data_IF_615947472416
#
_entry.id   IF_615947472416
#
_cell.length_a   1.000
_cell.length_b   1.000
_cell.length_c   1.000
_cell.angle_alpha   90.00
_cell.angle_beta   90.00
_cell.angle_gamma   90.00
#
_symmetry.space_group_name_H-M   'P 1'
#
loop_
_entity.id
_entity.type
_entity.pdbx_description
1 polymer ?
#
# COMPACT_ATOMS: atom_id res chain seq x y z
N UNK A 1 20.63 3.79 -16.46
CA UNK A 1 20.09 2.76 -16.34
C UNK A 1 20.37 1.97 -14.75
N UNK A 2 20.21 2.92 -14.19
CA UNK A 2 20.69 2.78 -12.35
C UNK A 2 19.48 3.19 -11.90
N UNK A 3 18.83 3.94 -11.92
CA UNK A 3 17.93 5.14 -11.14
C UNK A 3 16.28 4.35 -11.05
N UNK A 4 16.28 3.03 -11.48
CA UNK A 4 14.60 2.42 -11.79
C UNK A 4 14.47 1.12 -10.48
N UNK A 5 15.95 1.12 -10.15
CA UNK A 5 15.84 -0.48 -9.02
C UNK A 5 15.53 -0.06 -7.78
N UNK A 6 15.92 1.04 -7.32
CA UNK A 6 15.39 1.82 -5.76
C UNK A 6 13.41 2.07 -5.10
N UNK A 7 12.75 1.77 -6.60
CA UNK A 7 11.30 2.34 -6.48
C UNK A 7 10.61 0.93 -5.95
N UNK A 8 11.03 -0.68 -5.86
CA UNK A 8 10.61 -1.57 -6.24
C UNK A 8 10.88 -1.94 -4.67
N UNK A 9 11.97 -1.92 -3.84
CA UNK A 9 12.37 -2.44 -2.92
C UNK A 9 11.92 -1.22 -1.56
N UNK A 10 11.30 -0.54 -1.75
CA UNK A 10 10.92 0.43 -0.59
C UNK A 10 9.19 0.07 -0.10
N UNK A 11 8.70 -0.70 -0.19
CA UNK A 11 7.06 -1.14 0.15
C UNK A 11 7.13 -1.87 1.00
N UNK A 12 8.31 -2.10 1.90
CA UNK A 12 8.33 -3.61 2.67
C UNK A 12 8.87 -3.08 4.16
N UNK A 13 9.77 -2.09 3.61
CA UNK A 13 10.72 -2.24 5.10
C UNK A 13 11.19 -1.07 5.91
N UNK A 14 9.67 0.06 5.82
CA UNK A 14 9.72 1.28 6.81
C UNK A 14 9.28 0.93 8.06
N UNK A 15 9.48 0.24 9.17
CA UNK A 15 8.81 0.08 9.95
C UNK A 15 9.87 0.61 11.60
N UNK A 16 11.01 0.70 11.38
CA UNK A 16 12.34 1.01 12.56
C UNK A 16 12.96 1.69 11.58
N UNK A 17 13.43 2.68 11.77
CA UNK A 17 13.80 3.80 11.76
C UNK A 17 14.22 4.59 11.32
N UNK A 18 13.66 6.32 12.31
CA UNK A 18 13.62 7.43 11.59
C UNK A 18 13.59 8.32 13.07
N UNK A 19 14.99 8.21 13.25
CA UNK A 19 15.58 9.61 13.86
C UNK A 19 17.34 9.63 13.68
N UNK A 20 17.82 10.14 12.61
CA UNK A 20 19.10 10.99 12.42
C UNK A 20 18.97 11.52 11.05
N UNK A 21 18.32 12.14 10.44
CA UNK A 21 19.44 13.03 9.30
C UNK A 21 19.36 14.68 9.90
N UNK A 22 21.05 15.27 9.70
CA UNK A 22 21.61 15.96 9.55
C UNK A 22 21.35 16.72 8.53
N UNK A 23 20.75 17.91 8.10
CA UNK A 23 20.61 18.43 7.10
C UNK A 23 21.84 19.88 7.27
N UNK A 24 23.09 19.46 6.97
CA UNK A 24 24.08 20.88 6.67
C UNK A 24 23.39 21.91 5.84
N UNK A 25 23.59 23.28 6.01
CA UNK A 25 22.93 24.23 4.92
C UNK A 25 24.24 24.22 3.96
N UNK A 26 23.65 24.21 2.28
CA UNK A 26 24.80 24.82 1.72
C UNK A 26 23.67 26.39 1.02
N UNK A 27 24.84 27.01 0.92
CA UNK A 27 24.54 28.78 0.33
C UNK A 27 24.24 28.78 -1.06
N UNK A 28 23.53 29.04 -1.59
CA UNK A 28 23.35 30.22 -2.84
C UNK A 28 21.81 30.45 -3.41
N UNK A 29 20.70 31.94 -3.14
CA UNK A 29 21.18 32.46 -3.21
C UNK A 29 19.95 32.51 -5.04
N UNK A 30 18.59 32.97 -4.74
CA UNK A 30 17.92 33.69 -5.42
C UNK A 30 16.79 32.99 -6.16
N UNK A 31 15.47 33.11 -5.02
CA UNK A 31 14.46 33.65 -5.48
C UNK A 31 13.16 33.81 -4.60
N UNK A 32 12.39 34.90 -4.90
CA UNK A 32 11.53 35.36 -3.68
C UNK A 32 10.56 34.38 -3.25
N UNK A 33 11.11 33.46 -1.95
CA UNK A 33 10.17 32.73 -1.46
C UNK A 33 9.92 33.72 0.13
N UNK A 34 8.91 33.68 0.46
CA UNK A 34 8.33 34.38 1.94
C UNK A 34 9.14 32.97 2.91
N UNK A 35 10.07 33.24 3.11
CA UNK A 35 11.18 32.23 3.70
C UNK A 35 10.16 32.96 5.32
N UNK A 36 9.70 31.65 5.81
CA UNK A 36 9.86 31.62 7.24
C UNK A 36 10.88 32.30 7.95
N UNK A 37 11.04 33.32 9.03
CA UNK A 37 11.90 33.71 9.04
C UNK A 37 12.84 32.92 9.98
N UNK A 38 14.22 33.34 9.58
CA UNK A 38 15.75 32.33 10.30
C UNK A 38 15.37 32.29 11.60
N UNK A 39 15.07 33.47 12.62
CA UNK A 39 15.06 34.12 13.60
C UNK A 39 13.49 33.36 14.34
N UNK A 40 12.63 32.95 13.77
CA UNK A 40 11.73 32.05 14.56
C UNK A 40 12.31 30.40 15.08
N UNK A 41 12.77 30.17 13.63
CA UNK A 41 12.99 28.49 13.46
C UNK A 41 14.57 28.42 14.56
N UNK A 42 15.12 29.67 15.21
CA UNK A 42 16.34 29.92 15.85
C UNK A 42 16.22 29.92 17.20
N UNK A 43 14.81 30.33 17.31
CA UNK A 43 14.41 30.62 18.34
C UNK A 43 13.95 29.50 19.30
N UNK A 44 12.88 28.79 18.71
CA UNK A 44 12.57 27.49 18.97
C UNK A 44 13.48 26.44 18.94
N UNK A 45 14.34 26.00 18.02
CA UNK A 45 15.50 25.16 17.82
C UNK A 45 16.20 25.40 19.39
N UNK A 46 16.30 26.80 19.61
CA UNK A 46 17.61 26.81 20.81
C UNK A 46 16.76 26.86 21.91
N UNK A 47 15.50 27.27 22.02
CA UNK A 47 14.55 26.54 23.43
C UNK A 47 14.60 25.10 23.09
N UNK A 48 14.54 24.16 22.22
CA UNK A 48 14.48 22.71 22.42
C UNK A 48 16.18 22.46 22.34
N UNK A 49 16.96 22.87 21.92
CA UNK A 49 18.56 22.68 22.59
C UNK A 49 19.11 22.89 23.28
N UNK A 50 18.33 24.05 24.46
CA UNK A 50 18.86 23.82 25.80
C UNK A 50 18.30 22.65 26.74
N UNK A 51 17.27 21.86 26.39
CA UNK A 51 16.93 20.88 27.09
C UNK A 51 17.46 19.62 26.47
N UNK A 52 18.38 19.40 25.30
CA UNK A 52 18.92 18.44 24.96
C UNK A 52 20.49 18.43 25.76
N UNK A 53 21.03 19.46 26.07
CA UNK A 53 22.56 19.38 26.65
C UNK A 53 22.64 19.04 27.90
N UNK A 54 21.80 18.69 29.01
CA UNK A 54 21.86 18.17 30.11
C UNK A 54 22.96 16.91 30.06
N UNK A 55 23.99 16.73 30.09
CA UNK A 55 24.63 15.26 30.42
C UNK A 55 24.46 14.98 31.83
N UNK A 56 24.00 13.88 32.37
CA UNK A 56 24.30 13.22 33.30
C UNK A 56 24.62 13.78 34.62
N UNK A 57 24.41 14.94 35.05
CA UNK A 57 23.70 15.13 36.68
C UNK A 57 22.51 15.32 37.36
N UNK A 58 21.97 14.48 37.56
CA UNK A 58 20.62 14.77 38.25
C UNK A 58 20.32 15.84 39.28
N UNK A 59 20.27 17.39 38.38
CA UNK A 59 20.27 18.21 39.77
C UNK A 59 18.50 18.41 39.49
N UNK A 60 17.99 18.47 40.41
CA UNK A 60 16.34 18.60 40.76
C UNK A 60 16.44 20.12 40.35
N UNK A 61 15.54 20.46 39.31
CA UNK A 61 15.28 21.36 38.73
C UNK A 61 13.66 21.19 37.71
N UNK A 62 12.43 21.28 38.97
CA UNK A 62 11.14 20.89 38.47
C UNK A 62 10.80 20.04 37.76
N UNK A 63 10.96 18.98 38.68
CA UNK A 63 10.39 17.32 37.67
C UNK A 63 9.12 17.79 36.92
N UNK A 64 9.44 17.72 35.19
CA UNK A 64 8.76 17.21 34.56
C UNK A 64 9.53 15.79 33.56
N UNK A 65 8.43 14.66 34.09
CA UNK A 65 8.46 13.10 33.17
C UNK A 65 8.56 13.28 31.72
N UNK A 66 9.63 12.20 31.06
CA UNK A 66 10.25 12.19 29.62
C UNK A 66 9.12 12.22 28.74
N UNK A 67 7.61 11.42 29.39
CA UNK A 67 6.69 11.13 29.10
C UNK A 67 5.80 12.43 28.59
N UNK A 68 6.07 13.61 29.52
CA UNK A 68 5.52 14.93 29.03
C UNK A 68 6.50 15.51 28.11
N UNK A 69 7.87 15.46 28.19
CA UNK A 69 8.15 16.15 27.26
C UNK A 69 7.91 15.19 26.05
N UNK A 70 8.18 14.08 25.50
CA UNK A 70 7.16 13.93 24.18
C UNK A 70 5.90 14.36 23.90
N UNK A 71 5.28 13.96 24.95
CA UNK A 71 3.49 14.89 24.85
C UNK A 71 4.03 16.45 23.86
N UNK A 72 4.89 17.24 24.69
CA UNK A 72 5.00 18.30 24.10
C UNK A 72 5.60 18.85 22.96
N UNK A 73 6.59 17.64 22.68
CA UNK A 73 7.52 17.66 21.27
C UNK A 73 6.08 17.27 19.95
N UNK A 74 5.32 16.32 20.68
CA UNK A 74 4.39 15.99 19.50
C UNK A 74 3.43 16.69 19.77
N UNK A 75 2.80 17.51 20.08
CA UNK A 75 2.30 18.83 20.09
C UNK A 75 2.36 19.60 19.55
N UNK A 76 3.95 20.39 19.55
CA UNK A 76 4.17 21.39 18.79
C UNK A 76 4.85 20.56 17.37
N UNK A 77 4.97 19.66 17.09
CA UNK A 77 5.27 18.94 15.52
C UNK A 77 3.65 18.86 14.64
N UNK A 78 2.66 18.49 15.80
CA UNK A 78 1.33 18.61 15.02
C UNK A 78 0.59 19.76 14.99
N UNK A 79 1.12 20.85 15.63
CA UNK A 79 0.66 22.24 15.16
C UNK A 79 1.38 22.41 13.80
N UNK A 80 2.99 22.56 14.02
CA UNK A 80 3.45 22.71 12.71
C UNK A 80 2.98 22.04 11.35
N UNK A 81 2.93 21.12 11.73
CA UNK A 81 2.31 20.37 10.19
C UNK A 81 1.00 20.57 10.11
N UNK A 82 -0.04 21.20 11.18
CA UNK A 82 -1.40 22.05 10.53
C UNK A 82 -1.21 23.40 9.99
N UNK A 83 0.02 23.67 10.49
CA UNK A 83 0.29 25.12 9.92
C UNK A 83 0.48 24.77 8.29
N UNK A 84 1.68 23.97 8.35
CA UNK A 84 1.65 23.80 7.19
C UNK A 84 0.84 23.07 5.78
N UNK A 85 -0.25 22.57 6.49
CA UNK A 85 -1.34 21.87 5.65
C UNK A 85 -1.77 22.87 5.34
N UNK A 86 -2.59 23.75 6.39
CA UNK A 86 -3.22 25.16 5.81
C UNK A 86 -2.43 25.67 4.96
N UNK A 87 -1.51 26.09 4.86
CA UNK A 87 -0.98 27.16 3.83
C UNK A 87 -0.39 25.98 2.48
N UNK A 88 -0.57 25.09 2.40
CA UNK A 88 -0.43 23.97 1.27
C UNK A 88 -1.73 23.87 0.63
N UNK A 89 -3.07 23.86 1.57
CA UNK A 89 -4.22 24.04 0.94
C UNK A 89 -4.25 25.14 0.10
N UNK A 90 -4.37 26.39 0.65
CA UNK A 90 -4.57 27.91 0.15
C UNK A 90 -3.36 28.04 -0.82
N UNK A 91 -2.34 27.53 -0.82
CA UNK A 91 -1.62 27.39 -2.30
C UNK A 91 -2.17 26.31 -3.03
N UNK A 92 -3.00 25.21 -2.91
CA UNK A 92 -3.58 24.32 -3.88
C UNK A 92 -4.59 25.56 -5.13
N UNK A 93 -5.73 26.08 -4.04
CA UNK A 93 -6.92 27.07 -4.67
C UNK A 93 -6.51 28.05 -5.50
N UNK A 94 -5.06 28.04 -6.06
CA UNK A 94 -4.55 29.08 -6.97
C UNK A 94 -3.09 29.15 -7.27
N UNK A 95 -2.86 27.85 -7.69
CA UNK A 95 -1.62 27.20 -8.38
C UNK A 95 -2.22 27.05 -9.78
N UNK A 96 -1.19 26.61 -10.48
CA UNK A 96 -1.26 26.35 -12.22
C UNK A 96 -1.09 24.52 -11.67
N UNK A 97 -1.37 23.95 -12.99
CA UNK A 97 -1.38 22.85 -13.34
C UNK A 97 -0.31 22.23 -13.16
N UNK A 98 0.89 23.13 -13.46
CA UNK A 98 2.23 22.78 -13.41
C UNK A 98 2.25 22.83 -12.09
N UNK A 99 2.00 23.53 -11.23
CA UNK A 99 2.27 23.65 -9.90
C UNK A 99 1.83 22.53 -9.07
N UNK A 100 1.07 21.90 -9.54
CA UNK A 100 -0.20 21.37 -8.75
C UNK A 100 0.61 19.96 -8.12
N UNK A 101 1.12 19.44 -9.08
CA UNK A 101 1.91 17.50 -8.95
C UNK A 101 2.67 17.93 -7.72
N UNK A 102 3.79 18.98 -7.67
CA UNK A 102 5.00 19.29 -6.60
C UNK A 102 3.99 19.45 -5.11
N UNK A 103 3.01 20.23 -5.44
CA UNK A 103 2.66 20.60 -4.66
C UNK A 103 1.08 19.40 -3.49
N UNK A 104 0.91 18.55 -4.32
CA UNK A 104 0.21 17.12 -4.23
C UNK A 104 0.77 16.46 -3.45
N UNK A 105 2.46 15.87 -3.91
CA UNK A 105 3.55 15.22 -3.07
C UNK A 105 3.75 15.34 -2.08
N UNK A 106 4.00 16.86 -1.62
CA UNK A 106 4.18 17.26 -0.52
C UNK A 106 2.79 17.46 0.65
N UNK A 107 1.63 17.75 -0.08
CA UNK A 107 0.44 17.24 0.96
C UNK A 107 0.42 15.47 1.33
N UNK A 108 1.18 14.88 0.44
CA UNK A 108 0.91 13.32 0.29
C UNK A 108 1.82 13.02 1.74
N UNK A 109 2.87 13.69 1.78
CA UNK A 109 4.37 13.72 2.60
C UNK A 109 3.69 13.73 4.44
N UNK A 110 2.31 14.62 4.44
CA UNK A 110 2.28 15.25 5.41
C UNK A 110 0.99 14.27 6.36
N UNK A 111 0.17 13.83 4.95
CA UNK A 111 -1.15 13.35 5.80
C UNK A 111 -0.78 11.60 5.98
N UNK A 112 0.62 11.55 5.42
CA UNK A 112 0.58 9.91 5.93
C UNK A 112 1.00 10.09 7.56
N UNK A 113 0.81 11.63 8.42
CA UNK A 113 0.84 11.22 9.81
C UNK A 113 -0.42 11.79 10.23
N UNK A 114 -1.47 9.71 10.74
CA UNK A 114 -2.50 9.68 11.17
C UNK A 114 -2.40 10.77 11.76
N UNK A 115 -2.84 12.02 12.67
CA UNK A 115 -3.15 12.87 13.39
C UNK A 115 -3.77 13.91 12.46
N UNK A 116 -2.68 14.07 11.39
CA UNK A 116 -2.35 15.09 9.97
C UNK A 116 -3.64 14.53 9.25
N UNK A 117 -3.80 13.35 8.63
CA UNK A 117 -4.75 12.72 7.46
C UNK A 117 -6.29 13.45 8.36
N UNK A 118 -6.35 12.87 9.69
CA UNK A 118 -7.87 13.30 10.07
C UNK A 118 -8.00 14.55 10.00
N UNK A 119 -7.04 16.07 10.15
CA UNK A 119 -7.07 17.16 10.63
C UNK A 119 -7.08 17.75 9.08
N UNK A 120 -6.42 16.98 7.77
CA UNK A 120 -6.86 17.29 6.63
C UNK A 120 -8.27 17.67 6.42
N UNK A 121 -8.86 16.55 6.97
CA UNK A 121 -10.19 15.95 6.24
C UNK A 121 -11.52 16.66 7.05
N UNK A 122 -11.45 17.55 8.59
CA UNK A 122 -11.23 18.42 8.98
C UNK A 122 -11.86 19.82 8.33
N UNK A 123 -10.87 20.09 7.59
CA UNK A 123 -10.55 21.30 6.95
C UNK A 123 -10.87 21.45 5.38
N UNK A 124 -12.08 20.74 5.21
CA UNK A 124 -12.42 20.21 3.91
C UNK A 124 -11.48 19.74 2.79
N UNK A 125 -10.45 18.84 3.22
CA UNK A 125 -9.42 18.78 2.61
C UNK A 125 -9.98 17.28 1.47
N UNK A 126 -11.07 16.78 1.83
CA UNK A 126 -11.74 15.61 0.71
C UNK A 126 -12.32 16.57 -0.49
N UNK A 127 -13.09 17.36 -0.03
CA UNK A 127 -13.97 18.45 -0.82
C UNK A 127 -12.68 18.80 -1.88
N UNK A 128 -11.91 19.21 -1.57
CA UNK A 128 -10.73 19.70 -2.11
C UNK A 128 -9.98 19.07 -3.16
N UNK A 129 -9.72 17.52 -2.89
CA UNK A 129 -8.85 16.78 -3.42
C UNK A 129 -9.84 15.56 -4.87
N UNK A 130 -11.21 15.31 -4.41
CA UNK A 130 -11.69 14.33 -4.86
C UNK A 130 -11.98 14.95 -6.60
N UNK A 131 -12.03 16.43 -6.79
CA UNK A 131 -11.84 17.28 -7.78
C UNK A 131 -10.89 17.34 -9.29
N UNK A 132 -9.79 17.03 -7.90
CA UNK A 132 -8.26 16.76 -8.23
C UNK A 132 -7.97 15.46 -8.96
N UNK A 133 -8.88 14.41 -8.23
CA UNK A 133 -8.37 13.01 -8.77
C UNK A 133 -9.49 12.75 -9.70
N UNK A 134 -10.29 13.88 -10.24
CA UNK A 134 -11.23 13.71 -12.02
C UNK A 134 -10.94 13.92 -12.57
N UNK A 135 -9.68 15.18 -12.93
CA UNK A 135 -9.02 15.81 -13.73
C UNK A 135 -8.59 14.59 -14.89
N UNK A 136 -8.88 15.47 -16.11
CA UNK A 136 -8.66 14.71 -17.47
C UNK A 136 -6.92 14.74 -17.85
N UNK A 137 -5.89 15.52 -16.86
CA UNK A 137 -4.55 15.55 -16.34
C UNK A 137 -4.25 14.31 -15.59
N UNK A 138 -4.09 13.18 -16.04
CA UNK A 138 -3.47 12.17 -15.19
C UNK A 138 -2.45 12.16 -14.59
N UNK A 139 -1.57 12.90 -14.82
CA UNK A 139 -0.40 13.77 -13.74
C UNK A 139 -1.06 13.90 -12.38
N UNK A 140 -2.10 14.85 -12.53
CA UNK A 140 -2.29 15.67 -11.37
C UNK A 140 -3.43 14.75 -10.34
N UNK A 141 -4.36 13.81 -11.22
CA UNK A 141 -5.33 12.78 -10.65
C UNK A 141 -4.33 11.48 -10.20
N UNK A 142 -3.49 11.37 -10.57
CA UNK A 142 -2.40 10.33 -10.24
C UNK A 142 -1.84 10.81 -8.75
N UNK A 143 -1.53 11.89 -8.35
CA UNK A 143 -0.75 12.59 -7.23
C UNK A 143 -1.99 12.89 -6.45
N UNK A 144 -3.68 12.90 -6.65
CA UNK A 144 -4.08 13.60 -5.90
C UNK A 144 -4.89 12.22 -5.41
N UNK A 145 -4.96 11.18 -6.02
CA UNK A 145 -5.65 9.81 -5.66
C UNK A 145 -4.15 9.30 -4.76
N UNK A 146 -2.70 9.50 -4.80
CA UNK A 146 -1.84 9.08 -3.74
C UNK A 146 -2.18 9.56 -2.48
N UNK A 147 -2.36 11.30 -2.30
CA UNK A 147 -2.85 11.90 -1.43
C UNK A 147 -3.73 11.31 -0.45
N UNK A 148 -4.82 10.99 -1.54
CA UNK A 148 -6.23 10.00 -0.51
C UNK A 148 -5.71 8.89 -0.18
N UNK A 149 -4.89 8.03 -0.93
CA UNK A 149 -4.55 6.76 -0.61
C UNK A 149 -3.53 6.73 0.99
N UNK A 150 -2.60 7.89 1.17
CA UNK A 150 -1.71 8.23 2.02
C UNK A 150 -2.54 8.60 3.08
N UNK A 151 -3.83 9.31 2.65
CA UNK A 151 -4.12 9.86 4.29
C UNK A 151 -5.22 8.57 4.99
N UNK A 152 -5.69 7.74 4.12
CA UNK A 152 -6.35 6.17 4.39
C UNK A 152 -5.69 5.41 5.08
N UNK A 153 -4.74 5.21 5.06
CA UNK A 153 -3.92 4.15 4.70
C UNK A 153 -3.72 3.98 5.89
N UNK A 154 -4.53 2.65 6.87
CA UNK A 154 -4.50 2.36 8.39
C UNK A 154 -5.13 3.53 8.99
N UNK A 155 -5.76 4.67 8.79
CA UNK A 155 -6.93 5.41 9.18
C UNK A 155 -8.48 5.38 8.72
N UNK A 156 -8.70 4.67 9.98
CA UNK A 156 -10.82 4.07 9.63
C UNK A 156 -11.34 5.38 9.35
N UNK A 157 -10.91 6.46 10.59
CA UNK A 157 -11.37 7.71 10.75
C UNK A 157 -11.79 8.09 9.09
N UNK A 158 -10.13 8.32 8.52
CA UNK A 158 -10.66 9.05 7.17
C UNK A 158 -11.61 7.53 6.58
N UNK A 159 -11.04 6.31 6.56
CA UNK A 159 -11.59 5.69 5.72
C UNK A 159 -13.21 6.05 5.10
N UNK A 160 -13.41 5.96 6.59
CA UNK A 160 -15.07 5.95 6.58
C UNK A 160 -15.79 7.63 6.44
N UNK A 161 -15.20 8.44 6.95
CA UNK A 161 -15.07 9.94 5.93
C UNK A 161 -15.39 9.98 4.58
N UNK A 162 -14.35 9.35 3.89
CA UNK A 162 -14.31 9.08 2.53
C UNK A 162 -15.25 7.88 1.94
N UNK A 163 -15.78 6.88 2.73
CA UNK A 163 -17.10 6.17 2.30
C UNK A 163 -18.11 6.61 2.50
N UNK A 164 -18.41 7.88 3.18
CA UNK A 164 -19.87 8.26 3.75
C UNK A 164 -19.97 9.42 2.68
N UNK A 165 -18.83 9.80 1.78
CA UNK A 165 -18.56 10.46 1.12
C UNK A 165 -19.26 9.99 -0.23
N UNK A 166 -19.32 8.69 -0.49
CA UNK A 166 -19.52 7.77 -1.99
C UNK A 166 -18.07 7.54 -2.65
N UNK A 167 -17.01 8.28 -2.40
CA UNK A 167 -16.22 8.53 -3.15
C UNK A 167 -15.77 6.98 -4.03
N UNK A 168 -15.63 6.24 -3.21
CA UNK A 168 -16.10 4.79 -3.82
C UNK A 168 -16.33 4.41 -5.26
N UNK A 169 -17.53 5.03 -5.81
CA UNK A 169 -18.50 5.57 -7.07
C UNK A 169 -17.86 6.18 -8.07
N UNK A 170 -17.08 6.90 -7.49
CA UNK A 170 -15.89 8.06 -8.24
C UNK A 170 -14.87 6.85 -9.02
N UNK A 171 -14.39 6.56 -8.03
CA UNK A 171 -13.54 5.45 -8.40
C UNK A 171 -13.74 4.30 -9.16
N UNK A 172 -14.63 3.96 -8.86
CA UNK A 172 -15.21 2.55 -9.87
C UNK A 172 -15.56 3.48 -10.92
N UNK A 173 -15.98 4.20 -11.38
CA UNK A 173 -16.32 4.63 -12.50
C UNK A 173 -15.39 5.09 -13.34
N UNK A 174 -14.14 5.39 -12.96
CA UNK A 174 -12.87 5.73 -13.48
C UNK A 174 -12.27 4.71 -14.08
N UNK A 175 -12.71 3.46 -13.10
CA UNK A 175 -11.67 2.01 -13.49
C UNK A 175 -12.20 1.78 -15.05
N UNK A 176 -13.84 2.15 -15.70
CA UNK A 176 -14.20 1.67 -16.89
C UNK A 176 -12.82 2.59 -17.88
N UNK A 177 -12.84 3.68 -17.47
CA UNK A 177 -12.31 4.34 -18.58
C UNK A 177 -10.21 4.43 -18.66
N UNK A 178 -10.32 3.90 -20.29
CA UNK A 178 -9.17 2.91 -20.38
C UNK A 178 -7.42 3.71 -20.82
N UNK A 179 -7.20 4.66 -19.57
CA UNK A 179 -5.86 5.11 -19.45
C UNK A 179 -5.37 4.84 -18.34
N UNK A 180 -3.90 4.22 -18.41
CA UNK A 180 -3.06 3.34 -17.85
C UNK A 180 -2.61 4.08 -16.73
N UNK A 181 -1.98 5.57 -16.95
CA UNK A 181 -1.00 5.85 -16.11
C UNK A 181 -2.03 6.37 -14.48
N UNK A 182 -2.98 6.33 -14.16
CA UNK A 182 -3.49 6.75 -13.28
C UNK A 182 -4.00 5.72 -12.46
N UNK A 183 -4.00 4.17 -13.03
CA UNK A 183 -4.71 3.25 -13.01
C UNK A 183 -3.80 2.34 -11.50
N UNK A 184 -2.51 2.56 -11.43
CA UNK A 184 -1.77 2.13 -10.70
C UNK A 184 -2.16 2.96 -9.11
N UNK A 185 -2.25 4.29 -9.14
CA UNK A 185 -3.11 5.03 -8.16
C UNK A 185 -4.14 4.67 -7.66
N UNK A 186 -5.03 4.53 -8.78
CA UNK A 186 -6.72 4.11 -8.57
C UNK A 186 -6.41 2.84 -7.50
N UNK A 187 -6.05 1.97 -8.17
CA UNK A 187 -5.55 0.16 -7.10
C UNK A 187 -5.15 0.59 -5.97
N UNK A 188 -4.19 1.61 -5.49
CA UNK A 188 -3.43 1.71 -4.53
C UNK A 188 -4.51 2.73 -3.50
N UNK A 189 -5.43 3.37 -4.17
CA UNK A 189 -6.53 4.00 -3.08
C UNK A 189 -7.69 3.75 -2.83
N UNK A 190 -8.31 1.95 -3.97
CA UNK A 190 -8.74 1.38 -3.62
C UNK A 190 -8.55 0.36 -2.34
N UNK A 191 -6.80 -0.45 -2.84
CA UNK A 191 -6.62 -1.08 -1.45
C UNK A 191 -6.36 -0.56 -0.47
N UNK A 192 -5.90 0.99 -0.03
CA UNK A 192 -5.85 2.17 0.85
C UNK A 192 -7.36 1.77 1.84
N UNK A 193 -8.68 1.94 0.60
CA UNK A 193 -9.86 2.09 1.13
C UNK A 193 -10.19 0.63 1.73
N UNK A 194 -10.29 -0.33 1.01
CA UNK A 194 -11.04 -1.73 1.65
C UNK A 194 -10.31 -2.34 2.52
N UNK A 195 -9.47 -2.39 2.85
CA UNK A 195 -8.31 -2.73 3.97
C UNK A 195 -8.45 -2.43 5.25
N UNK A 196 -8.58 -3.62 6.41
CA UNK A 196 -9.35 -3.65 7.50
C UNK A 196 -10.56 -2.87 7.51
N UNK A 197 -11.92 -2.52 6.51
CA UNK A 197 -12.98 -1.76 6.78
C UNK A 197 -14.15 -2.54 6.27
N UNK A 198 -14.68 -3.36 6.79
CA UNK A 198 -15.79 -4.41 6.51
C UNK A 198 -16.88 -3.45 5.76
N UNK A 199 -17.34 -2.31 6.14
CA UNK A 199 -18.62 -1.81 5.60
C UNK A 199 -17.96 -1.27 4.27
N UNK A 200 -16.35 -0.68 4.22
CA UNK A 200 -15.98 -0.14 2.93
C UNK A 200 -16.13 -1.39 1.30
N UNK A 201 -15.70 -2.93 2.34
CA UNK A 201 -15.27 -4.46 1.76
C UNK A 201 -16.73 -4.61 1.12
N UNK A 202 -18.22 -4.45 2.06
CA UNK A 202 -19.25 -4.75 1.63
C UNK A 202 -19.65 -3.72 0.21
N UNK A 203 -19.68 -3.06 0.60
CA UNK A 203 -20.14 -1.86 -0.60
C UNK A 203 -19.39 -2.44 -2.05
N UNK A 204 -18.32 -2.21 -1.76
CA UNK A 204 -17.35 -2.79 -2.90
C UNK A 204 -17.76 -3.87 -3.74
N UNK A 205 -18.07 -4.95 -2.93
CA UNK A 205 -18.65 -6.24 -3.29
C UNK A 205 -20.34 -6.29 -4.11
N UNK A 206 -20.59 -5.56 -3.37
CA UNK A 206 -22.17 -5.01 -4.31
C UNK A 206 -22.20 -4.46 -5.48
N UNK A 207 -21.44 -3.73 -5.47
CA UNK A 207 -21.15 -2.76 -7.18
C UNK A 207 -20.49 -3.56 -7.45
N UNK A 208 -19.90 -4.71 -7.73
CA UNK A 208 -19.22 -5.48 -8.85
C UNK A 208 -17.90 -5.11 -8.89
N UNK A 209 -16.79 -4.56 -7.71
CA UNK A 209 -15.86 -4.66 -7.63
C UNK A 209 -14.87 -5.62 -7.65
N UNK A 210 -15.26 -6.68 -7.34
CA UNK A 210 -14.73 -7.93 -7.37
C UNK A 210 -14.18 -8.31 -9.43
N UNK A 211 -15.82 -8.10 -9.95
CA UNK A 211 -15.30 -8.28 -11.22
C UNK A 211 -14.83 -7.60 -12.15
N UNK A 212 -14.05 -6.09 -11.74
CA UNK A 212 -14.12 -4.66 -12.09
C UNK A 212 -12.67 -5.42 -11.94
N UNK A 213 -11.85 -5.82 -10.59
CA UNK A 213 -10.44 -6.01 -10.51
C UNK A 213 -10.17 -7.80 -11.42
N UNK A 214 -10.79 -8.34 -11.53
CA UNK A 214 -10.97 -9.57 -12.79
C UNK A 214 -10.87 -9.23 -14.18
N UNK A 215 -11.42 -7.94 -14.68
CA UNK A 215 -11.03 -7.63 -15.62
C UNK A 215 -9.51 -7.25 -15.96
N UNK A 216 -9.27 -6.39 -14.84
CA UNK A 216 -7.80 -5.61 -14.89
C UNK A 216 -6.39 -7.35 -14.66
N UNK A 217 -7.26 -8.02 -14.24
CA UNK A 217 -6.64 -9.52 -14.23
C UNK A 217 -6.14 -10.35 -15.52
N UNK A 218 -7.52 -9.90 -16.05
CA UNK A 218 -7.74 -10.71 -17.61
C UNK A 218 -7.21 -9.46 -18.54
N UNK A 219 -6.81 -8.49 -17.92
CA UNK A 219 -6.06 -7.26 -19.45
C UNK A 219 -4.66 -7.67 -19.56
N UNK A 220 -4.34 -7.58 -20.93
CA UNK A 220 -2.67 -8.15 -21.43
C UNK A 220 -1.79 -6.74 -21.37
N UNK A 221 -2.75 -5.78 -20.38
CA UNK A 221 -1.91 -4.58 -20.70
C UNK A 221 -0.61 -4.55 -19.47
N UNK A 222 -0.89 -4.94 -18.13
CA UNK A 222 0.56 -4.61 -17.46
C UNK A 222 0.84 -5.90 -16.77
N UNK A 223 1.59 -6.29 -16.08
CA UNK A 223 1.74 -7.27 -15.56
C UNK A 223 1.90 -6.57 -13.75
N UNK A 224 1.65 -5.59 -13.53
CA UNK A 224 2.25 -4.75 -12.30
C UNK A 224 0.74 -4.19 -11.79
N UNK A 225 0.01 -4.13 -12.50
CA UNK A 225 -1.54 -3.94 -12.30
C UNK A 225 -2.36 -5.30 -12.10
N UNK A 226 -1.94 -6.36 -13.02
CA UNK A 226 -2.38 -7.72 -12.59
C UNK A 226 -2.12 -8.29 -11.38
N UNK A 227 -0.59 -8.86 -11.09
CA UNK A 227 -0.19 -8.54 -10.06
C UNK A 227 -0.85 -7.73 -8.37
N UNK A 228 -1.08 -6.43 -8.74
CA UNK A 228 -1.89 -5.27 -7.71
C UNK A 228 -3.14 -6.10 -7.80
N UNK A 229 -4.07 -6.12 -8.77
CA UNK A 229 -5.37 -6.50 -8.27
C UNK A 229 -5.36 -8.11 -7.58
N UNK A 230 -4.38 -9.30 -7.98
CA UNK A 230 -4.17 -10.49 -7.42
C UNK A 230 -3.62 -10.06 -6.09
N UNK A 231 -3.04 -9.21 -5.55
CA UNK A 231 -2.52 -8.89 -4.02
C UNK A 231 -3.58 -8.20 -3.30
N UNK A 232 -4.90 -7.23 -3.95
CA UNK A 232 -6.16 -7.11 -3.49
C UNK A 232 -7.27 -8.23 -3.14
N UNK A 233 -7.26 -8.96 -3.95
CA UNK A 233 -8.13 -10.19 -3.89
C UNK A 233 -7.48 -11.21 -2.60
N UNK A 234 -6.49 -11.28 -2.63
CA UNK A 234 -5.43 -12.32 -1.87
C UNK A 234 -5.51 -11.76 -0.28
N UNK A 235 -5.26 -10.21 0.06
CA UNK A 235 -5.14 -9.68 1.21
C UNK A 235 -6.67 -9.44 1.54
N UNK A 236 -7.62 -9.22 0.93
CA UNK A 236 -9.28 -9.20 1.31
C UNK A 236 -9.98 -10.79 1.57
N UNK A 237 -9.10 -11.59 0.90
CA UNK A 237 -9.40 -12.87 1.90
C UNK A 237 -8.61 -13.57 2.50
N UNK A 238 -7.34 -13.17 2.89
CA UNK A 238 -6.99 -12.96 4.25
C UNK A 238 -7.90 -12.33 5.39
N UNK A 239 -8.21 -11.22 5.59
CA UNK A 239 -9.04 -10.17 6.17
C UNK A 239 -11.03 -11.24 6.55
N UNK A 240 -11.02 -11.71 4.95
CA UNK A 240 -12.57 -12.32 5.44
C UNK A 240 -12.60 -13.27 5.86
N UNK A 241 -11.48 -14.66 5.52
CA UNK A 241 -11.74 -15.86 5.62
C UNK A 241 -10.92 -16.37 6.55
N UNK A 242 -10.39 -15.50 7.87
CA UNK A 242 -9.81 -15.82 8.89
C UNK A 242 -10.58 -16.56 10.16
N UNK A 243 -11.79 -16.98 9.84
CA UNK A 243 -12.45 -18.04 10.85
C UNK A 243 -13.00 -16.98 11.99
N UNK A 244 -12.29 -16.20 12.90
CA UNK A 244 -12.53 -15.47 13.69
C UNK A 244 -14.21 -14.32 13.66
N UNK A 245 -14.37 -14.13 14.95
CA UNK A 245 -15.36 -12.87 15.06
C UNK A 245 -16.26 -13.34 13.76
N UNK A 246 -17.12 -14.26 13.55
CA UNK A 246 -18.33 -14.74 12.42
C UNK A 246 -19.64 -13.94 13.13
N UNK A 247 -19.91 -12.71 12.80
CA UNK A 247 -21.22 -12.54 12.49
C UNK A 247 -22.20 -12.18 11.38
N UNK A 248 -23.15 -11.51 11.40
CA UNK A 248 -23.82 -11.69 10.30
C UNK A 248 -23.31 -10.95 9.30
N UNK A 249 -22.51 -9.68 9.22
CA UNK A 249 -21.97 -8.55 8.14
C UNK A 249 -20.85 -9.17 7.26
N UNK A 250 -19.77 -10.27 8.24
CA UNK A 250 -18.86 -10.92 7.64
C UNK A 250 -19.59 -12.29 7.46
N UNK A 251 -20.71 -13.25 7.11
CA UNK A 251 -21.05 -13.71 6.73
C UNK A 251 -21.51 -13.82 5.05
N UNK A 252 -21.77 -12.17 4.93
CA UNK A 252 -22.33 -11.89 4.25
C UNK A 252 -21.02 -11.29 3.01
N UNK A 253 -20.04 -10.84 3.84
CA UNK A 253 -18.75 -10.79 2.82
C UNK A 253 -18.20 -11.68 2.78
N UNK A 254 -18.10 -13.22 3.61
CA UNK A 254 -17.67 -14.36 2.79
C UNK A 254 -18.63 -14.82 1.58
N UNK A 255 -19.86 -14.52 1.61
CA UNK A 255 -20.42 -14.79 0.68
C UNK A 255 -20.91 -14.60 -0.65
N UNK A 256 -20.41 -13.13 -0.82
CA UNK A 256 -20.11 -12.19 -1.93
C UNK A 256 -18.83 -12.26 -2.51
N UNK A 257 -17.99 -12.06 -1.33
CA UNK A 257 -16.01 -12.31 -1.73
C UNK A 257 -15.97 -13.63 -2.90
N UNK A 258 -16.83 -15.11 -2.08
CA UNK A 258 -16.90 -16.06 -2.73
C UNK A 258 -17.46 -16.55 -4.22
N UNK A 259 -18.73 -15.75 -4.04
CA UNK A 259 -19.77 -15.82 -5.41
C UNK A 259 -19.10 -14.75 -6.67
N UNK A 260 -18.52 -13.54 -6.09
CA UNK A 260 -17.74 -12.79 -6.91
C UNK A 260 -16.44 -13.15 -7.75
N UNK A 261 -15.71 -14.07 -6.62
CA UNK A 261 -14.27 -14.94 -7.13
C UNK A 261 -14.91 -15.53 -8.51
N UNK A 262 -15.94 -16.63 -7.82
CA UNK A 262 -16.16 -17.80 -8.58
C UNK A 262 -16.46 -17.62 -9.78
N UNK A 263 -17.67 -16.16 -10.11
CA UNK A 263 -18.03 -15.87 -11.23
C UNK A 263 -17.32 -15.18 -12.04
N UNK A 264 -16.20 -15.04 -12.11
CA UNK A 264 -14.70 -14.67 -13.04
C UNK A 264 -13.71 -15.93 -13.24
N UNK A 265 -12.93 -15.39 -14.37
CA UNK A 265 -11.15 -16.58 -14.43
C UNK A 265 -10.47 -16.28 -13.69
N UNK A 266 -10.87 -15.23 -12.91
CA UNK A 266 -9.62 -15.00 -11.52
C UNK A 266 -8.26 -15.95 -11.45
N UNK A 267 -9.57 -17.03 -10.86
CA UNK A 267 -8.59 -18.67 -10.47
C UNK A 267 -7.91 -19.14 -11.31
N UNK A 268 -8.38 -19.55 -12.73
CA UNK A 268 -7.71 -19.39 -14.15
C UNK A 268 -6.37 -18.87 -14.42
N UNK A 269 -6.56 -17.58 -14.04
CA UNK A 269 -5.75 -16.55 -14.36
C UNK A 269 -4.44 -16.14 -13.58
N UNK A 270 -4.84 -16.64 -12.26
CA UNK A 270 -3.16 -16.43 -11.45
C UNK A 270 -2.83 -17.77 -11.45
N UNK A 271 -3.50 -19.19 -12.26
CA UNK A 271 -2.89 -20.27 -12.46
C UNK A 271 -2.15 -20.27 -13.76
N UNK A 272 -2.54 -19.47 -14.52
CA UNK A 272 -1.44 -18.87 -15.95
C UNK A 272 -0.68 -18.29 -15.52
N UNK A 273 -0.75 -17.22 -14.33
CA UNK A 273 0.45 -16.22 -14.26
C UNK A 273 1.51 -16.89 -13.39
N UNK A 274 1.47 -18.07 -12.78
CA UNK A 274 2.13 -19.20 -12.19
C UNK A 274 2.99 -19.65 -13.41
N UNK A 275 2.01 -20.46 -14.42
CA UNK A 275 2.61 -21.23 -15.19
C UNK A 275 3.73 -20.29 -15.85
N UNK A 276 3.00 -19.10 -16.81
CA UNK A 276 4.08 -18.60 -17.50
C UNK A 276 5.24 -17.91 -17.17
N UNK A 277 5.55 -17.58 -15.98
CA UNK A 277 6.56 -16.87 -14.96
C UNK A 277 7.52 -18.11 -14.67
N UNK A 278 7.27 -19.37 -14.47
CA UNK A 278 7.82 -20.59 -14.11
C UNK A 278 9.42 -20.93 -14.90
N UNK A 279 9.31 -20.64 -16.69
CA UNK A 279 10.02 -20.74 -16.97
C UNK A 279 11.27 -19.44 -17.55
N UNK A 280 11.52 -18.66 -16.81
CA UNK A 280 12.48 -17.44 -17.16
C UNK A 280 13.66 -17.72 -16.87
N UNK A 281 14.68 -17.56 -17.62
CA UNK A 281 16.14 -18.13 -17.47
C UNK A 281 17.16 -17.32 -17.19
N UNK A 282 16.36 -15.94 -17.20
CA UNK A 282 17.67 -14.48 -17.60
C UNK A 282 17.59 -14.02 -16.56
N UNK A 283 18.96 -13.30 -15.89
CA UNK A 283 19.77 -13.32 -14.85
C UNK A 283 19.08 -12.09 -14.25
N UNK A 284 18.54 -10.65 -14.95
CA UNK A 284 18.27 -9.62 -14.79
C UNK A 284 16.55 -9.46 -14.58
N UNK A 285 15.88 -10.76 -14.98
CA UNK A 285 14.70 -11.14 -14.40
C UNK A 285 13.85 -11.53 -13.44
N UNK A 286 15.39 -12.72 -12.63
CA UNK A 286 14.99 -12.95 -11.48
C UNK A 286 14.87 -12.39 -10.37
N UNK A 287 14.96 -10.66 -10.31
CA UNK A 287 14.72 -10.12 -8.79
C UNK A 287 13.28 -10.03 -9.36
N UNK A 288 12.72 -9.53 -10.28
CA UNK A 288 11.26 -9.36 -10.52
C UNK A 288 10.91 -10.61 -10.61
N UNK A 289 11.05 -11.58 -11.03
CA UNK A 289 10.50 -13.15 -11.00
C UNK A 289 10.22 -13.48 -9.16
N UNK A 290 10.76 -12.88 -8.54
CA UNK A 290 10.92 -13.79 -6.94
C UNK A 290 9.41 -12.56 -6.39
N UNK A 291 9.46 -11.92 -6.59
CA UNK A 291 8.17 -11.01 -5.94
C UNK A 291 6.94 -11.06 -6.67
N UNK A 292 6.84 -11.88 -8.17
CA UNK A 292 5.69 -11.93 -8.77
C UNK A 292 5.49 -13.73 -8.18
N UNK A 293 6.55 -14.58 -7.83
CA UNK A 293 6.41 -15.78 -7.15
C UNK A 293 5.41 -15.62 -5.93
N UNK A 294 5.97 -15.15 -4.89
CA UNK A 294 5.61 -14.35 -3.34
C UNK A 294 4.16 -13.68 -3.59
N UNK A 295 3.83 -13.67 -4.63
CA UNK A 295 2.58 -12.71 -4.82
C UNK A 295 1.80 -13.59 -5.14
N UNK A 296 2.04 -14.56 -5.88
CA UNK A 296 1.07 -15.54 -6.43
C UNK A 296 0.89 -16.46 -5.27
N UNK A 297 1.83 -16.87 -4.55
CA UNK A 297 2.28 -18.11 -3.86
C UNK A 297 0.62 -17.62 -2.74
N UNK A 298 1.30 -16.00 -2.11
CA UNK A 298 0.35 -15.56 -0.91
C UNK A 298 -0.94 -15.74 -1.67
N UNK A 299 -1.44 -15.46 -2.77
CA UNK A 299 -2.54 -15.16 -3.47
C UNK A 299 -3.29 -17.41 -3.31
N UNK A 300 -2.31 -17.95 -3.95
CA UNK A 300 -2.87 -19.04 -4.06
C UNK A 300 -3.43 -19.69 -2.72
N UNK A 301 -2.41 -19.48 -1.64
CA UNK A 301 -2.75 -19.92 -0.05
C UNK A 301 -3.88 -18.96 0.26
N UNK A 302 -3.84 -17.79 0.33
CA UNK A 302 -5.36 -16.72 0.60
C UNK A 302 -6.69 -17.57 0.06
N UNK A 303 -6.78 -17.86 -1.58
CA UNK A 303 -7.70 -18.37 -2.27
C UNK A 303 -8.03 -19.85 -2.54
N UNK A 304 -7.06 -20.46 -1.63
CA UNK A 304 -7.26 -22.14 -1.63
C UNK A 304 -8.95 -22.77 -1.89
N UNK A 305 -9.43 -22.45 -0.96
CA UNK A 305 -10.60 -22.71 -0.22
C UNK A 305 -11.92 -22.59 -1.62
N UNK A 306 -11.34 -21.21 -2.51
CA UNK A 306 -12.21 -20.29 -3.66
C UNK A 306 -11.81 -21.38 -4.67
N UNK A 307 -10.57 -20.99 -5.09
CA UNK A 307 -10.18 -21.31 -6.44
C UNK A 307 -9.63 -23.05 -6.47
N UNK A 308 -10.31 -24.14 -5.54
CA UNK A 308 -9.89 -25.14 -5.13
C UNK A 308 -9.62 -26.15 -6.70
N UNK A 309 -10.70 -26.38 -7.48
CA UNK A 309 -10.68 -26.64 -8.75
C UNK A 309 -9.77 -26.29 -9.35
N UNK A 310 -9.18 -25.04 -9.70
CA UNK A 310 -8.32 -24.59 -10.73
C UNK A 310 -6.96 -25.09 -10.01
N UNK A 311 -6.51 -24.80 -8.79
CA UNK A 311 -5.16 -24.89 -8.61
C UNK A 311 -5.14 -26.48 -8.21
N UNK A 312 -5.83 -27.11 -8.13
CA UNK A 312 -5.56 -29.18 -8.34
C UNK A 312 -5.57 -29.54 -9.39
N UNK A 313 -4.95 -28.53 -10.78
CA UNK A 313 -4.42 -29.30 -11.95
C UNK A 313 -3.31 -29.51 -11.81
N UNK A 314 -3.05 -30.66 -12.52
CA UNK A 314 -1.65 -31.55 -12.50
C UNK A 314 -0.70 -30.61 -13.36
N UNK A 315 -0.68 -29.36 -14.36
CA UNK A 315 -0.05 -28.03 -14.80
C UNK A 315 0.40 -27.58 -13.44
N UNK A 316 -0.60 -27.15 -12.23
CA UNK A 316 -0.38 -26.46 -11.15
C UNK A 316 0.54 -27.40 -10.06
N UNK A 317 0.38 -28.67 -9.99
CA UNK A 317 1.29 -29.36 -9.19
C UNK A 317 2.60 -29.63 -9.85
N UNK A 318 3.11 -29.92 -11.17
CA UNK A 318 4.48 -29.45 -11.51
C UNK A 318 4.88 -28.60 -11.76
N UNK A 319 3.96 -27.29 -11.46
CA UNK A 319 4.73 -25.98 -11.80
C UNK A 319 4.98 -25.58 -9.79
N UNK A 320 4.44 -26.22 -8.77
CA UNK A 320 4.61 -25.65 -7.84
C UNK A 320 6.04 -26.93 -7.50
N UNK A 321 6.16 -27.62 -7.58
CA UNK A 321 7.18 -28.81 -7.41
C UNK A 321 8.25 -28.27 -8.06
N UNK A 322 8.58 -27.96 -9.45
CA UNK A 322 9.82 -26.72 -10.25
C UNK A 322 10.28 -26.26 -9.02
N UNK A 323 9.19 -24.83 -8.32
CA UNK A 323 9.63 -23.89 -7.65
C UNK A 323 9.95 -24.55 -6.20
N UNK A 324 9.04 -25.86 -5.81
CA UNK A 324 10.37 -26.02 -4.41
C UNK A 324 11.60 -26.13 -5.09
N UNK A 325 11.65 -27.41 -5.90
CA UNK A 325 13.11 -27.70 -6.05
C UNK A 325 13.98 -26.22 -6.60
N UNK A 326 13.59 -25.02 -6.80
CA UNK A 326 14.16 -23.97 -7.21
C UNK A 326 14.81 -22.87 -6.38
N UNK A 327 13.44 -22.86 -4.81
CA UNK A 327 14.28 -22.23 -3.75
C UNK A 327 14.19 -22.85 -2.62
N UNK A 328 14.44 -24.02 -2.69
CA UNK A 328 14.71 -25.11 -1.88
C UNK A 328 16.54 -24.45 -0.90
N UNK A 329 15.90 -24.02 0.15
CA UNK A 329 17.53 -23.57 0.65
C UNK A 329 19.12 -24.57 0.74
N UNK A 330 18.63 -25.56 0.94
CA UNK A 330 19.34 -26.62 1.02
C UNK A 330 20.03 -27.06 -0.59
N UNK A 331 19.42 -26.60 -1.54
CA UNK A 331 19.70 -26.78 -2.87
C UNK A 331 20.59 -25.83 -3.57
N UNK A 332 22.15 -25.87 -3.54
CA UNK A 332 22.84 -24.77 -4.12
C UNK A 332 22.09 -24.46 -5.80
N UNK A 333 21.32 -23.42 -5.98
CA UNK A 333 21.01 -23.16 -7.05
C UNK A 333 21.53 -21.59 -7.55
N UNK A 334 21.99 -21.70 -8.27
CA UNK A 334 22.98 -20.52 -8.90
C UNK A 334 21.76 -19.09 -9.34
N UNK A 335 20.64 -19.70 -9.75
CA UNK A 335 19.53 -18.44 -10.19
C UNK A 335 19.07 -17.58 -9.23
N UNK A 336 18.87 -18.09 -8.22
CA UNK A 336 18.57 -17.65 -6.48
C UNK A 336 19.46 -17.67 -5.47
N UNK A 337 20.75 -17.75 -5.68
CA UNK A 337 22.10 -17.32 -5.00
C UNK A 337 22.11 -15.93 -4.10
N UNK A 338 21.66 -14.90 -5.31
CA UNK A 338 21.39 -13.84 -5.02
C UNK A 338 20.16 -13.16 -3.93
N UNK A 339 19.30 -14.38 -3.93
CA UNK A 339 18.39 -13.79 -3.10
C UNK A 339 18.86 -13.88 -0.94
N UNK A 340 17.83 -13.13 -0.53
CA UNK A 340 18.23 -12.99 0.76
C UNK A 340 17.49 -14.33 1.52
N UNK A 341 18.72 -15.36 2.25
CA UNK A 341 18.39 -16.30 2.58
C UNK A 341 17.01 -16.62 3.29
N UNK A 342 16.54 -15.53 4.25
CA UNK A 342 15.23 -15.48 4.89
C UNK A 342 13.72 -15.25 3.96
N UNK A 343 13.99 -14.29 2.97
CA UNK A 343 13.25 -14.50 1.80
C UNK A 343 12.76 -15.91 1.29
N UNK A 344 14.19 -16.34 0.80
CA UNK A 344 14.20 -17.54 0.08
C UNK A 344 13.64 -18.72 0.65
N UNK A 345 14.15 -18.75 2.12
CA UNK A 345 13.03 -19.82 3.15
C UNK A 345 11.75 -19.38 3.38
N UNK A 346 11.41 -18.05 3.12
CA UNK A 346 9.87 -18.15 3.69
C UNK A 346 9.39 -18.11 2.42
N UNK A 347 9.51 -17.99 1.19
CA UNK A 347 8.70 -18.74 -0.37
C UNK A 347 8.76 -19.96 -0.30
N UNK A 348 9.98 -20.88 0.15
CA UNK A 348 9.81 -22.30 -0.08
C UNK A 348 8.98 -22.88 1.39
N UNK A 349 8.76 -22.36 2.12
CA UNK A 349 7.80 -22.95 3.12
C UNK A 349 6.79 -22.81 2.71
N UNK A 350 6.20 -21.64 2.32
CA UNK A 350 4.46 -21.17 1.79
C UNK A 350 4.28 -22.00 0.49
N UNK A 351 5.26 -22.51 -0.74
CA UNK A 351 5.23 -23.06 -1.53
C UNK A 351 4.79 -25.02 -1.08
N UNK A 352 5.77 -25.46 0.15
CA UNK A 352 5.18 -26.71 0.58
C UNK A 352 3.74 -26.77 1.28
N UNK A 353 3.33 -25.63 1.93
CA UNK A 353 2.05 -24.92 2.66
C UNK A 353 0.99 -25.19 1.59
N UNK A 354 1.26 -24.97 0.62
CA UNK A 354 0.45 -24.73 -0.79
C UNK A 354 0.54 -26.32 -1.31
N UNK A 355 1.64 -26.44 -1.45
CA UNK A 355 1.73 -28.09 -2.08
C UNK A 355 0.53 -29.16 -1.29
N UNK A 356 0.75 -29.29 -0.22
CA UNK A 356 0.09 -30.04 1.02
C UNK A 356 -1.21 -29.80 0.72
N UNK A 357 -1.78 -28.21 0.87
CA UNK A 357 -3.43 -28.29 1.06
C UNK A 357 -3.70 -28.37 -0.57
N UNK A 358 -3.17 -28.43 -1.83
CA UNK A 358 -3.53 -29.04 -3.06
C UNK A 358 -3.95 -30.42 -3.21
N UNK A 359 -2.44 -31.03 -2.49
CA UNK A 359 -2.09 -32.76 -2.73
C UNK A 359 -3.14 -33.41 -1.66
N UNK A 360 -3.39 -32.44 -0.36
CA UNK A 360 -3.61 -33.78 0.78
C UNK A 360 -5.53 -33.52 0.29
N UNK A 361 -6.00 -32.91 -0.36
CA UNK A 361 -7.77 -32.71 -0.26
C UNK A 361 -8.43 -34.31 -1.13
N UNK A 362 -7.60 -35.36 -1.20
CA UNK A 362 -7.89 -36.21 -1.89
C UNK A 362 -8.49 -37.15 -0.48
N UNK A 363 -9.12 -36.76 0.60
CA UNK A 363 -9.49 -37.60 1.84
C UNK A 363 -10.43 -36.77 2.87
N UNK A 364 -10.97 -35.41 2.60
CA UNK A 364 -11.93 -35.21 3.24
C UNK A 364 -13.24 -34.59 2.76
N UNK A 365 -13.60 -35.59 1.72
CA UNK A 365 -14.87 -35.09 1.26
C UNK A 365 -15.32 -36.59 1.08
N UNK A 366 -15.70 -36.95 1.91
CA UNK A 366 -16.67 -38.42 1.86
C UNK A 366 -17.25 -38.57 3.25
#
# INVERSE_FOLDING_TARGET
MKFFIEAIVFSTLFLVASSQVLVKPSQDKGSNSSHLSSGIYKSIYAKAKNISHSKGHIINVGGKDPEYRRSLIKKIEFKTHSMALRKILDTLKNCTDEEMVPILENLKLLVHEYDIAINFMNVGGLELIVPFAQMDNEDIASAALSVLSAAMQGNPVVQKLVADNHVLDILLENLVDKNQKYFSSLLFTISSYLRNMPESQLHFFRDDGIFFLALIIESNDSHKLKLHSISILADLAMEIMDGSNINYQKMQLIKLFITGVQSTNVCKEITSFLNDNNNITNLDVIQLQYLIHEKIIHAMHALHKVCSREFQSNRVKIAIEKLIKNYDPQVKNTLYSKLDDELRTDIYLQLKNIYEKIVLKEKDEL
#
